data_IF_999692231312
#
_entry.id   IF_999692231312
#
_cell.length_a   1.000
_cell.length_b   1.000
_cell.length_c   1.000
_cell.angle_alpha   90.00
_cell.angle_beta   90.00
_cell.angle_gamma   90.00
#
_symmetry.space_group_name_H-M   'P 1'
#
loop_
_entity.id
_entity.type
_entity.pdbx_description
1 polymer ?
#
# COMPACT_ATOMS: atom_id res chain seq x y z
N UNK A 1 40.09 -77.18 12.00
CA UNK A 1 38.69 -76.36 11.60
C UNK A 1 39.39 -75.07 12.18
N UNK A 2 38.47 -73.94 10.35
CA UNK A 2 38.88 -73.14 10.14
C UNK A 2 38.07 -72.44 11.40
N UNK A 3 39.01 -71.38 12.65
CA UNK A 3 38.22 -70.43 13.42
C UNK A 3 37.83 -69.39 12.61
N UNK A 4 36.24 -69.18 12.02
CA UNK A 4 35.57 -68.02 11.78
C UNK A 4 35.56 -67.12 12.70
N UNK A 5 36.44 -65.76 12.72
CA UNK A 5 36.69 -64.47 13.30
C UNK A 5 35.04 -64.28 13.40
N UNK A 6 34.70 -63.40 14.19
CA UNK A 6 33.22 -62.73 14.35
C UNK A 6 33.88 -61.65 13.54
N UNK A 7 32.26 -60.86 12.45
CA UNK A 7 32.73 -60.11 11.53
C UNK A 7 33.19 -58.83 12.40
N UNK A 8 34.32 -57.91 11.82
CA UNK A 8 34.59 -56.73 13.26
C UNK A 8 32.99 -55.97 12.96
N UNK A 9 32.95 -54.71 13.87
CA UNK A 9 31.85 -54.12 13.93
C UNK A 9 31.97 -53.59 12.98
N UNK A 10 31.09 -53.42 12.16
CA UNK A 10 31.40 -51.91 10.87
C UNK A 10 30.41 -50.86 11.61
N UNK A 11 31.36 -49.78 12.67
CA UNK A 11 30.94 -48.60 13.46
C UNK A 11 31.21 -47.71 12.43
N UNK A 12 29.86 -47.17 11.89
CA UNK A 12 30.04 -46.53 11.05
C UNK A 12 29.33 -44.88 11.96
N UNK A 13 30.34 -43.65 11.75
CA UNK A 13 30.16 -42.61 11.97
C UNK A 13 29.53 -41.90 11.54
N UNK A 14 28.25 -41.18 11.33
CA UNK A 14 27.71 -40.16 10.11
C UNK A 14 28.39 -38.80 10.52
N UNK A 15 29.67 -38.43 10.56
CA UNK A 15 30.14 -37.06 10.36
C UNK A 15 29.24 -35.32 10.47
N UNK A 16 28.53 -35.93 9.66
CA UNK A 16 27.37 -34.56 9.88
C UNK A 16 26.16 -35.24 9.09
N UNK A 17 25.00 -34.28 9.80
CA UNK A 17 23.98 -34.32 9.07
C UNK A 17 22.90 -33.29 8.59
N UNK A 18 24.16 -32.92 8.08
CA UNK A 18 23.32 -31.51 7.31
C UNK A 18 23.12 -31.48 5.59
N UNK A 19 22.51 -32.69 5.00
CA UNK A 19 22.56 -32.49 3.93
C UNK A 19 21.40 -32.68 3.12
N UNK A 20 20.44 -32.38 4.31
CA UNK A 20 19.02 -32.06 3.99
C UNK A 20 18.31 -33.27 3.22
N UNK A 21 17.17 -32.74 2.69
CA UNK A 21 16.13 -33.38 2.10
C UNK A 21 16.30 -33.86 0.56
N UNK A 22 16.49 -35.15 0.31
CA UNK A 22 16.31 -35.71 -1.77
C UNK A 22 15.65 -36.31 -2.00
N UNK A 23 14.78 -35.85 -2.86
CA UNK A 23 13.57 -36.37 -3.26
C UNK A 23 14.00 -36.90 -4.97
N UNK A 24 15.29 -36.42 -5.36
CA UNK A 24 15.50 -36.35 -6.79
C UNK A 24 16.63 -37.41 -7.11
N UNK A 25 16.95 -38.69 -6.02
CA UNK A 25 18.11 -39.47 -6.60
C UNK A 25 17.17 -40.91 -5.61
N UNK A 26 17.73 -42.07 -6.63
CA UNK A 26 17.70 -43.33 -5.53
C UNK A 26 18.00 -43.33 -4.52
N UNK A 27 17.70 -44.26 -3.56
CA UNK A 27 18.36 -44.31 -1.83
C UNK A 27 19.82 -44.69 -2.09
N UNK A 28 20.64 -45.32 -2.97
CA UNK A 28 21.73 -45.86 -2.79
C UNK A 28 22.47 -44.85 -2.92
N UNK A 29 22.00 -43.87 -4.02
CA UNK A 29 22.96 -42.61 -4.54
C UNK A 29 22.74 -41.28 -3.24
N UNK A 30 21.91 -41.43 -2.18
CA UNK A 30 21.83 -40.60 -1.66
C UNK A 30 22.98 -40.41 -0.76
N UNK A 31 23.97 -39.42 -0.61
CA UNK A 31 24.85 -39.22 0.73
C UNK A 31 24.63 -39.54 1.86
N UNK A 32 25.80 -39.92 2.72
CA UNK A 32 25.33 -40.44 4.12
C UNK A 32 24.68 -39.84 5.20
N UNK A 33 25.02 -37.95 4.61
CA UNK A 33 24.06 -36.77 5.41
C UNK A 33 22.62 -36.63 5.15
N UNK A 34 22.23 -37.09 4.31
CA UNK A 34 20.94 -36.78 3.29
C UNK A 34 20.17 -37.55 3.51
N UNK A 35 18.73 -37.93 3.54
CA UNK A 35 17.47 -38.68 3.47
C UNK A 35 16.38 -38.35 2.62
N UNK A 36 16.11 -38.83 2.17
CA UNK A 36 14.37 -39.04 1.51
C UNK A 36 13.23 -38.70 2.60
N UNK A 37 13.37 -39.08 3.67
CA UNK A 37 12.45 -39.05 4.57
C UNK A 37 12.31 -38.33 5.91
N UNK A 38 12.72 -36.84 5.71
CA UNK A 38 13.01 -35.98 6.60
C UNK A 38 11.55 -35.59 6.64
N UNK A 39 10.61 -35.99 7.70
CA UNK A 39 9.75 -35.69 8.10
C UNK A 39 9.55 -34.44 9.60
N UNK A 40 9.13 -33.11 9.38
CA UNK A 40 8.93 -32.53 10.75
C UNK A 40 10.53 -32.56 11.61
N UNK A 41 11.57 -32.30 10.88
CA UNK A 41 12.76 -32.18 11.38
C UNK A 41 13.20 -30.13 10.62
N UNK A 42 14.06 -29.43 11.29
CA UNK A 42 14.60 -28.62 10.46
C UNK A 42 16.30 -28.38 10.66
N UNK A 43 17.34 -27.35 10.25
CA UNK A 43 18.17 -27.17 10.52
C UNK A 43 18.61 -26.24 11.19
N UNK A 44 18.72 -25.99 12.68
CA UNK A 44 18.84 -24.87 13.25
C UNK A 44 20.19 -24.82 13.59
N UNK A 45 21.05 -23.71 13.62
CA UNK A 45 22.89 -23.61 14.20
C UNK A 45 23.13 -24.78 13.58
N UNK A 46 23.34 -24.83 12.19
CA UNK A 46 23.85 -26.40 12.17
C UNK A 46 23.59 -27.89 12.86
N UNK A 47 22.42 -27.98 13.47
CA UNK A 47 22.00 -29.08 14.00
C UNK A 47 21.02 -29.47 13.64
N UNK A 48 20.64 -30.36 13.52
CA UNK A 48 19.46 -31.02 13.09
C UNK A 48 18.42 -31.47 14.37
N UNK A 49 17.20 -30.35 14.48
CA UNK A 49 16.88 -30.62 15.29
C UNK A 49 14.41 -30.86 14.63
N UNK A 50 14.02 -31.29 15.86
CA UNK A 50 12.54 -31.38 15.54
C UNK A 50 12.05 -30.20 15.60
N UNK A 51 11.13 -29.74 14.12
CA UNK A 51 10.69 -28.53 13.93
C UNK A 51 9.98 -28.18 15.36
N UNK A 52 9.84 -27.13 15.52
CA UNK A 52 8.61 -26.38 16.36
C UNK A 52 7.33 -26.72 16.43
N UNK A 53 6.62 -27.39 16.93
CA UNK A 53 5.24 -27.35 17.53
C UNK A 53 4.09 -26.13 16.84
N UNK A 54 2.96 -26.63 16.20
CA UNK A 54 2.26 -25.58 16.08
C UNK A 54 1.37 -25.59 17.64
N UNK A 55 1.20 -24.49 18.14
CA UNK A 55 0.08 -24.03 18.92
C UNK A 55 -1.29 -23.42 18.26
N UNK A 56 -2.28 -23.89 18.53
CA UNK A 56 -3.39 -23.69 17.89
C UNK A 56 -3.90 -22.16 19.21
N UNK A 57 -3.45 -20.84 18.69
CA UNK A 57 -4.21 -19.55 19.28
C UNK A 57 -5.60 -19.08 19.73
N UNK A 58 -6.24 -19.79 18.53
CA UNK A 58 -7.33 -19.02 18.34
C UNK A 58 -8.14 -20.54 17.48
N UNK A 59 -9.02 -20.65 17.59
CA UNK A 59 -9.93 -21.08 16.61
C UNK A 59 -11.48 -20.46 16.55
N UNK A 60 -11.50 -19.68 15.27
CA UNK A 60 -12.58 -18.94 15.39
C UNK A 60 -12.39 -17.69 14.11
N UNK A 61 -13.33 -17.36 13.02
CA UNK A 61 -13.24 -16.77 12.03
C UNK A 61 -14.37 -16.93 11.37
N UNK A 62 -14.82 -16.26 9.57
CA UNK A 62 -15.50 -16.59 8.74
C UNK A 62 -15.09 -17.18 8.16
N UNK A 63 -13.87 -17.80 7.61
CA UNK A 63 -13.31 -18.84 6.53
C UNK A 63 -11.87 -18.82 6.83
N UNK A 64 -11.28 -18.53 5.59
CA UNK A 64 -9.85 -18.76 5.48
C UNK A 64 -9.35 -17.20 5.57
N UNK A 65 -8.00 -17.29 6.48
CA UNK A 65 -7.26 -16.20 6.56
C UNK A 65 -6.66 -15.38 5.23
N UNK A 66 -7.03 -14.15 4.89
CA UNK A 66 -6.40 -13.52 3.95
C UNK A 66 -5.30 -12.53 3.92
N UNK A 67 -4.90 -12.36 5.12
CA UNK A 67 -4.13 -11.58 5.61
C UNK A 67 -3.68 -11.39 7.23
N UNK A 68 -2.27 -11.56 7.84
CA UNK A 68 -1.90 -11.28 8.60
C UNK A 68 -0.78 -11.04 9.28
N UNK A 69 -1.01 -9.97 10.60
CA UNK A 69 -0.37 -8.87 11.15
C UNK A 69 0.01 -8.94 12.33
N UNK A 70 1.26 -9.77 12.89
CA UNK A 70 1.49 -10.64 13.90
C UNK A 70 1.51 -9.59 15.51
N UNK A 71 1.70 -8.50 15.06
CA UNK A 71 1.71 -7.74 16.56
C UNK A 71 1.67 -5.91 16.15
N UNK A 72 0.39 -5.37 16.32
CA UNK A 72 0.07 -4.07 16.57
C UNK A 72 -0.43 -3.50 17.58
N UNK A 73 -0.46 -2.83 18.49
CA UNK A 73 -0.47 -2.32 20.01
C UNK A 73 -1.47 -3.62 20.42
N UNK A 74 -0.18 -4.71 20.84
CA UNK A 74 -0.47 -5.64 21.63
C UNK A 74 -1.65 -6.74 20.63
N UNK A 75 -1.71 -6.77 19.91
CA UNK A 75 -2.92 -7.39 19.32
C UNK A 75 -2.40 -7.94 17.46
N UNK A 76 -2.70 -9.21 17.60
CA UNK A 76 -2.74 -9.77 15.93
C UNK A 76 -3.63 -9.92 15.59
N UNK A 77 -3.46 -8.89 14.02
CA UNK A 77 -4.62 -8.26 13.28
C UNK A 77 -4.66 -9.88 11.89
N UNK A 78 -5.76 -9.70 11.94
CA UNK A 78 -6.00 -10.41 10.53
C UNK A 78 -7.26 -10.54 10.31
N UNK A 79 -7.63 -10.47 8.37
CA UNK A 79 -8.82 -10.90 7.81
C UNK A 79 -8.88 -11.83 7.56
N UNK A 80 -10.74 -12.18 7.67
CA UNK A 80 -11.08 -13.34 7.40
C UNK A 80 -12.91 -13.03 6.98
N UNK A 81 -13.05 -13.68 5.62
CA UNK A 81 -14.91 -13.30 5.29
C UNK A 81 -14.63 -12.02 5.38
N UNK A 82 -15.42 -10.77 5.43
CA UNK A 82 -16.13 -9.37 5.22
C UNK A 82 -15.11 -8.78 6.55
N UNK A 83 -14.35 -9.31 7.57
CA UNK A 83 -13.76 -8.78 8.57
C UNK A 83 -12.94 -8.78 8.97
N UNK A 84 -12.17 -7.40 9.31
CA UNK A 84 -11.00 -7.13 9.98
C UNK A 84 -10.89 -7.60 11.69
N UNK A 85 -9.96 -8.64 12.44
CA UNK A 85 -9.85 -9.15 13.53
C UNK A 85 -9.04 -8.83 14.30
N UNK A 86 -9.14 -8.28 15.56
CA UNK A 86 -8.18 -8.28 16.44
C UNK A 86 -7.86 -9.33 17.58
N UNK A 87 -6.56 -10.25 17.78
CA UNK A 87 -6.50 -11.43 18.51
C UNK A 87 -5.40 -10.88 19.03
N UNK A 88 -5.80 -10.43 20.67
CA UNK A 88 -5.65 -10.74 22.02
C UNK A 88 -4.67 -11.93 22.11
N UNK A 89 -3.26 -12.00 22.39
CA UNK A 89 -3.00 -13.53 22.67
C UNK A 89 -2.58 -13.87 24.30
N UNK A 90 -3.07 -13.13 24.82
CA UNK A 90 -2.57 -13.38 26.17
C UNK A 90 -3.93 -13.73 26.78
N UNK A 91 -4.56 -12.75 26.59
CA UNK A 91 -6.58 -13.01 26.82
C UNK A 91 -7.25 -14.58 25.74
N UNK A 92 -6.29 -14.32 24.92
CA UNK A 92 -7.03 -15.33 23.75
C UNK A 92 -8.00 -15.36 23.26
N UNK A 93 -8.89 -13.97 23.02
CA UNK A 93 -10.19 -13.39 22.68
C UNK A 93 -9.82 -12.61 21.19
N UNK A 94 -10.76 -12.44 20.64
CA UNK A 94 -10.73 -11.88 19.24
C UNK A 94 -11.95 -11.10 18.81
N UNK A 95 -11.75 -10.15 18.63
CA UNK A 95 -12.71 -8.81 18.59
C UNK A 95 -12.83 -8.42 16.95
N UNK A 96 -14.11 -8.27 16.43
CA UNK A 96 -14.20 -8.23 15.36
C UNK A 96 -14.21 -6.58 14.95
N UNK A 97 -13.50 -5.96 14.97
CA UNK A 97 -12.87 -4.23 14.56
C UNK A 97 -13.30 -3.57 13.40
N UNK A 98 -13.65 -4.53 12.02
CA UNK A 98 -14.01 -3.98 10.74
C UNK A 98 -14.95 -5.08 10.31
N UNK A 99 -16.10 -5.04 10.23
CA UNK A 99 -17.21 -5.65 9.26
C UNK A 99 -17.72 -5.86 7.83
N UNK A 100 -17.26 -4.82 7.16
CA UNK A 100 -17.47 -4.33 6.49
C UNK A 100 -16.85 -4.32 4.97
N UNK A 101 -15.74 -5.21 4.85
CA UNK A 101 -14.52 -5.50 3.94
C UNK A 101 -15.81 -5.60 2.81
N UNK A 102 -15.28 -5.18 1.42
CA UNK A 102 -16.03 -5.12 0.64
C UNK A 102 -15.46 -6.14 -0.62
N UNK A 103 -14.77 -7.00 -0.06
CA UNK A 103 -13.93 -8.31 -0.80
C UNK A 103 -13.57 -9.50 -0.25
N UNK A 104 -13.53 -11.00 -0.66
CA UNK A 104 -13.04 -11.85 -0.34
C UNK A 104 -11.63 -11.87 -0.70
N UNK A 105 -10.83 -11.63 -0.49
CA UNK A 105 -9.19 -12.12 -1.34
C UNK A 105 -8.25 -11.67 -0.67
N UNK A 106 -6.93 -12.15 -1.04
CA UNK A 106 -5.43 -11.54 -0.55
C UNK A 106 -5.70 -10.49 0.05
N UNK A 107 -5.05 -9.94 0.57
CA UNK A 107 -4.53 -8.26 1.55
C UNK A 107 -3.19 -8.60 1.98
N UNK A 108 -2.94 -7.23 2.11
CA UNK A 108 -1.56 -7.27 3.26
C UNK A 108 -2.03 -6.04 4.16
N UNK A 109 -1.55 -7.05 5.00
CA UNK A 109 -0.92 -5.95 6.26
C UNK A 109 0.42 -4.43 6.18
N UNK A 110 0.21 -3.54 6.58
CA UNK A 110 1.72 -2.91 6.44
C UNK A 110 1.53 -1.96 7.60
N UNK A 111 2.65 -1.54 8.60
CA UNK A 111 2.87 -0.67 9.62
C UNK A 111 3.48 0.81 8.53
N UNK A 112 3.46 1.72 9.16
CA UNK A 112 3.54 2.66 8.42
C UNK A 112 3.13 4.21 9.58
N UNK A 113 4.27 5.09 9.83
CA UNK A 113 4.32 5.85 10.97
C UNK A 113 3.77 4.96 12.30
N UNK A 114 2.69 5.70 12.70
CA UNK A 114 2.15 5.19 14.19
C UNK A 114 0.63 4.48 13.63
N UNK A 115 0.68 4.02 12.66
CA UNK A 115 -0.65 3.17 12.35
C UNK A 115 -0.34 1.57 11.57
N UNK A 116 -1.16 1.21 11.86
CA UNK A 116 -1.49 -0.38 11.22
C UNK A 116 -2.68 -0.02 9.30
N UNK A 117 -2.14 -0.78 8.59
CA UNK A 117 -3.11 -0.17 7.57
C UNK A 117 -3.20 -1.97 6.73
N UNK A 118 -4.65 -1.67 6.33
CA UNK A 118 -4.37 -3.08 5.34
C UNK A 118 -5.07 -2.39 3.92
N UNK A 119 -4.61 -3.41 2.89
CA UNK A 119 -4.84 -3.28 1.49
C UNK A 119 -5.22 -4.54 0.91
N UNK A 120 -6.28 -4.48 0.48
CA UNK A 120 -7.34 -6.05 -0.59
C UNK A 120 -7.51 -4.53 -1.97
N UNK A 121 -7.67 -5.61 -3.25
CA UNK A 121 -8.35 -5.25 -3.89
C UNK A 121 -9.63 -4.03 -4.09
N UNK A 122 -10.07 -4.45 -2.72
CA UNK A 122 -11.07 -3.50 -2.75
C UNK A 122 -11.02 -2.22 -1.20
N UNK A 123 -10.24 -2.73 -0.83
CA UNK A 123 -10.25 -2.09 0.65
C UNK A 123 -8.99 -1.14 0.86
N UNK A 124 -8.79 0.12 1.40
CA UNK A 124 -7.70 0.63 2.03
C UNK A 124 -8.21 0.78 2.76
N UNK A 125 -7.83 0.55 4.17
CA UNK A 125 -7.85 0.95 5.39
C UNK A 125 -7.32 1.47 6.51
N UNK A 126 -7.04 2.21 7.08
CA UNK A 126 -6.13 2.75 8.51
C UNK A 126 -7.03 2.20 9.75
N UNK A 127 -5.51 2.05 10.59
CA UNK A 127 -5.79 1.21 12.06
C UNK A 127 -5.36 2.18 12.92
N UNK A 128 -5.64 2.89 13.90
CA UNK A 128 -5.14 3.53 14.82
C UNK A 128 -4.76 2.63 16.00
N UNK A 129 -3.58 3.04 16.69
CA UNK A 129 -3.06 1.98 17.86
C UNK A 129 -4.35 2.43 18.75
N UNK A 130 -5.60 2.73 18.81
CA UNK A 130 -6.95 2.46 19.98
C UNK A 130 -7.68 1.29 19.03
N UNK A 131 -7.69 0.65 17.83
CA UNK A 131 -7.96 -0.50 17.33
C UNK A 131 -9.66 0.10 16.68
N UNK A 132 -9.42 1.31 16.63
CA UNK A 132 -10.76 2.26 15.29
C UNK A 132 -9.91 1.51 14.06
N UNK A 133 -10.74 1.07 13.38
CA UNK A 133 -10.19 1.03 11.96
C UNK A 133 -11.36 2.27 10.73
N UNK A 134 -10.69 2.61 9.83
CA UNK A 134 -11.16 3.64 9.23
C UNK A 134 -10.90 3.52 7.37
N UNK A 135 -11.70 3.66 6.54
CA UNK A 135 -11.23 4.09 5.18
C UNK A 135 -10.30 5.05 4.97
N UNK A 136 -9.12 5.24 4.26
CA UNK A 136 -7.85 6.20 4.17
C UNK A 136 -8.79 7.26 3.59
N UNK A 137 -8.55 8.32 3.97
CA UNK A 137 -9.11 9.45 3.04
C UNK A 137 -7.71 10.38 2.49
N UNK A 138 -7.29 10.01 1.30
CA UNK A 138 -7.07 10.99 0.45
C UNK A 138 -6.27 11.77 0.28
N UNK A 139 -5.07 12.82 0.42
CA UNK A 139 -4.77 13.86 0.50
C UNK A 139 -5.04 14.59 -1.03
N UNK A 140 -5.30 15.87 -0.85
CA UNK A 140 -6.32 16.97 -1.67
C UNK A 140 -5.35 17.93 -2.08
N UNK A 141 -4.07 17.55 -2.99
CA UNK A 141 -3.57 18.19 -3.66
C UNK A 141 -3.28 19.62 -3.91
N UNK A 142 -2.34 20.80 -4.07
CA UNK A 142 -2.50 21.61 -4.55
C UNK A 142 -2.02 21.50 -6.17
N UNK A 143 -2.21 21.54 -6.95
CA UNK A 143 -2.19 21.37 -8.24
C UNK A 143 -1.17 22.36 -9.22
N UNK A 144 -1.94 23.53 -8.40
CA UNK A 144 -1.89 24.84 -9.50
C UNK A 144 -1.56 25.75 -8.90
N UNK A 145 -0.86 26.75 -8.91
CA UNK A 145 -0.15 28.21 -8.14
C UNK A 145 -0.12 29.13 -9.33
N UNK A 146 0.12 30.37 -8.71
CA UNK A 146 -0.06 31.36 -9.77
C UNK A 146 -0.88 31.34 -10.91
N UNK A 147 -1.86 31.23 -10.79
CA UNK A 147 -2.95 30.40 -11.67
C UNK A 147 -4.02 31.85 -11.85
N UNK A 148 -4.14 32.22 -12.99
CA UNK A 148 -4.63 33.28 -13.81
C UNK A 148 -6.30 33.39 -13.43
N UNK A 149 -6.99 34.19 -13.03
CA UNK A 149 -8.70 33.68 -12.79
C UNK A 149 -9.24 33.34 -14.29
N UNK A 150 -8.85 34.36 -15.06
CA UNK A 150 -9.72 34.75 -16.41
C UNK A 150 -9.55 32.91 -17.42
N UNK A 151 -8.18 32.64 -17.13
CA UNK A 151 -7.91 31.26 -17.98
C UNK A 151 -7.83 30.12 -17.37
N UNK A 152 -7.78 29.97 -15.96
CA UNK A 152 -7.77 28.77 -14.88
C UNK A 152 -6.43 27.97 -15.43
N UNK A 153 -5.01 28.74 -15.61
CA UNK A 153 -4.10 28.22 -16.35
C UNK A 153 -3.03 29.22 -15.02
N UNK A 154 -1.71 28.17 -14.58
CA UNK A 154 -0.90 28.53 -13.61
C UNK A 154 -0.06 27.37 -13.92
N UNK A 155 0.63 28.02 -12.65
CA UNK A 155 2.36 26.74 -12.85
C UNK A 155 1.76 25.61 -12.25
N UNK A 156 2.17 24.18 -12.41
CA UNK A 156 1.95 22.96 -11.84
C UNK A 156 2.99 22.91 -10.42
N UNK A 157 2.36 22.17 -9.48
CA UNK A 157 2.88 22.79 -8.52
C UNK A 157 3.12 20.55 -7.74
N UNK A 158 1.60 19.92 -7.63
CA UNK A 158 1.69 19.01 -7.25
C UNK A 158 0.82 18.04 -8.34
N UNK A 159 1.24 16.62 -8.39
CA UNK A 159 0.13 15.73 -9.00
C UNK A 159 -1.16 15.21 -8.56
N UNK A 160 -2.05 15.47 -9.20
CA UNK A 160 -2.99 15.15 -9.00
C UNK A 160 -2.95 13.81 -7.76
N UNK A 161 -3.83 13.05 -6.67
CA UNK A 161 -4.01 12.01 -5.97
C UNK A 161 -4.96 10.96 -6.85
N UNK A 162 -3.99 9.42 -7.16
CA UNK A 162 -5.23 8.74 -7.47
C UNK A 162 -6.65 8.22 -6.55
N UNK A 163 -5.93 8.60 -4.89
CA UNK A 163 -6.94 8.20 -3.95
C UNK A 163 -7.42 9.19 -3.65
N UNK A 164 -7.71 10.14 -4.39
CA UNK A 164 -8.53 11.57 -3.80
C UNK A 164 -9.62 12.47 -4.93
N UNK A 165 -10.72 12.52 -5.14
CA UNK A 165 -11.61 13.16 -5.43
C UNK A 165 -11.17 14.59 -6.54
N UNK A 166 -10.29 15.41 -4.51
CA UNK A 166 -10.44 16.74 -4.20
C UNK A 166 -8.82 17.39 -5.03
N UNK A 167 -9.14 18.79 -5.48
CA UNK A 167 -7.80 18.94 -5.72
C UNK A 167 -7.88 20.41 -5.55
N UNK A 168 -6.63 21.53 -5.55
CA UNK A 168 -6.65 22.96 -5.07
C UNK A 168 -5.82 23.29 -5.83
N UNK A 169 -6.61 25.09 -6.48
CA UNK A 169 -5.90 25.70 -7.45
C UNK A 169 -6.11 27.05 -6.49
N UNK A 170 -4.41 27.62 -6.67
CA UNK A 170 -3.88 29.22 -6.16
C UNK A 170 -4.22 30.08 -7.25
N UNK A 171 -4.77 30.67 -6.82
CA UNK A 171 -4.94 32.06 -7.70
C UNK A 171 -4.50 33.48 -7.81
N UNK A 172 -3.66 34.21 -8.65
CA UNK A 172 -2.98 35.65 -8.44
C UNK A 172 -3.83 36.02 -9.71
N UNK A 173 -4.25 37.51 -8.51
CA UNK A 173 -4.64 38.32 -9.79
C UNK A 173 -4.64 40.02 -9.71
N UNK A 174 -4.44 40.33 -10.41
CA UNK A 174 -3.92 42.30 -10.71
C UNK A 174 -5.11 43.03 -10.35
N UNK A 175 -6.17 42.55 -10.60
CA UNK A 175 -7.29 43.23 -10.42
C UNK A 175 -8.45 42.19 -9.51
N UNK A 176 -10.28 43.17 -9.41
CA UNK A 176 -10.85 42.72 -9.04
C UNK A 176 -11.36 41.45 -9.62
N UNK A 177 -11.83 40.59 -8.33
CA UNK A 177 -11.93 39.12 -9.46
C UNK A 177 -13.24 38.81 -9.28
N UNK A 178 -13.96 38.74 -10.26
CA UNK A 178 -16.30 38.21 -10.62
C UNK A 178 -16.56 37.69 -10.92
N UNK A 179 -15.15 36.55 -11.43
CA UNK A 179 -15.25 35.04 -12.27
C UNK A 179 -13.79 34.77 -11.95
N UNK A 180 -13.64 33.29 -11.96
CA UNK A 180 -12.90 32.05 -11.94
C UNK A 180 -13.01 31.03 -12.55
N UNK A 181 -11.81 30.80 -13.34
CA UNK A 181 -11.84 29.49 -13.90
C UNK A 181 -11.22 28.41 -13.65
N UNK A 182 -11.27 27.17 -13.14
CA UNK A 182 -10.70 25.94 -12.98
C UNK A 182 -10.43 25.12 -14.05
N UNK A 183 -9.15 24.28 -14.06
CA UNK A 183 -8.38 23.60 -14.85
C UNK A 183 -9.71 23.24 -16.27
N UNK A 184 -9.82 23.14 -17.51
CA UNK A 184 -10.91 22.89 -17.66
C UNK A 184 -9.97 20.83 -18.22
N UNK A 185 -8.64 20.54 -17.80
CA UNK A 185 -8.80 19.10 -17.71
C UNK A 185 -9.53 18.21 -16.55
N UNK A 186 -9.72 19.00 -15.52
CA UNK A 186 -10.97 18.49 -14.77
C UNK A 186 -11.95 18.88 -14.33
N UNK A 187 -12.72 18.83 -15.81
CA UNK A 187 -14.40 19.30 -15.73
C UNK A 187 -14.84 18.19 -16.77
N UNK A 188 -16.08 17.65 -16.68
CA UNK A 188 -17.21 18.34 -15.19
C UNK A 188 -16.86 18.04 -14.06
N UNK A 189 -17.00 19.27 -12.68
CA UNK A 189 -16.79 18.75 -11.51
C UNK A 189 -17.90 17.94 -10.65
N UNK A 190 -17.48 17.04 -10.11
CA UNK A 190 -18.48 16.27 -9.47
C UNK A 190 -19.65 17.27 -8.22
N UNK A 191 -21.13 16.58 -7.91
CA UNK A 191 -21.60 17.40 -7.22
C UNK A 191 -21.34 17.97 -5.80
N UNK A 192 -19.75 17.71 -5.08
CA UNK A 192 -19.25 18.49 -3.81
C UNK A 192 -19.18 19.74 -3.95
N UNK A 193 -19.47 20.24 -2.83
CA UNK A 193 -19.40 21.78 -2.89
C UNK A 193 -18.19 21.94 -3.04
N UNK A 194 -17.61 23.48 -3.63
CA UNK A 194 -16.66 24.01 -4.35
C UNK A 194 -16.48 24.77 -2.53
N UNK A 195 -15.36 24.76 -2.11
CA UNK A 195 -14.22 25.40 -1.21
C UNK A 195 -13.64 26.91 -1.81
N UNK A 196 -13.65 27.82 -1.20
CA UNK A 196 -12.73 29.20 -1.31
C UNK A 196 -12.14 29.42 -0.80
N UNK A 197 -11.32 29.63 0.26
CA UNK A 197 -10.29 30.11 0.85
C UNK A 197 -9.90 31.59 0.25
N UNK A 198 -9.85 32.25 0.96
CA UNK A 198 -9.37 33.90 0.54
C UNK A 198 -8.58 34.59 1.52
N UNK A 199 -7.06 34.23 1.83
CA UNK A 199 -6.49 34.50 2.65
C UNK A 199 -6.70 34.30 4.04
N UNK A 200 -7.15 32.85 4.47
CA UNK A 200 -7.95 32.65 5.39
C UNK A 200 -9.33 32.80 5.75
N UNK A 201 -10.16 34.10 4.91
CA UNK A 201 -10.81 33.65 5.15
C UNK A 201 -12.31 32.75 4.23
N UNK A 202 -12.55 31.87 4.73
CA UNK A 202 -13.45 31.02 4.11
C UNK A 202 -14.84 31.48 3.35
N UNK A 203 -15.35 30.86 1.89
CA UNK A 203 -16.18 31.81 1.15
C UNK A 203 -16.99 30.44 0.87
N UNK A 204 -18.31 30.16 1.33
CA UNK A 204 -19.50 29.52 0.99
C UNK A 204 -19.78 29.46 -0.28
N UNK A 205 -20.03 28.16 -1.51
CA UNK A 205 -20.80 28.18 -2.35
C UNK A 205 -22.10 28.24 -2.12
N UNK A 206 -22.79 29.21 -3.42
CA UNK A 206 -23.96 29.22 -2.96
C UNK A 206 -24.75 31.23 -2.52
N UNK A 207 -23.40 31.42 -1.56
CA UNK A 207 -23.75 32.07 -0.67
C UNK A 207 -22.46 33.26 -1.34
N UNK A 208 -21.07 33.13 -1.37
CA UNK A 208 -20.34 34.09 -1.86
C UNK A 208 -20.05 34.20 -3.42
N UNK A 209 -20.37 32.60 -3.75
CA UNK A 209 -20.15 32.49 -5.18
C UNK A 209 -20.89 31.15 -5.66
N UNK A 210 -21.33 31.06 -7.18
CA UNK A 210 -21.69 30.00 -7.76
C UNK A 210 -21.41 29.44 -8.68
N UNK A 211 -21.26 28.27 -8.92
CA UNK A 211 -20.32 27.12 -9.80
C UNK A 211 -21.12 26.64 -10.92
N UNK A 212 -20.89 26.84 -12.13
CA UNK A 212 -20.60 26.27 -13.49
C UNK A 212 -19.96 24.68 -13.33
N UNK A 213 -20.93 24.13 -12.70
CA UNK A 213 -20.02 22.55 -12.91
C UNK A 213 -18.97 21.77 -14.03
N UNK A 214 -20.10 21.92 -15.40
CA UNK A 214 -19.85 21.79 -16.60
C UNK A 214 -18.81 22.82 -17.27
N UNK A 215 -18.62 24.02 -17.11
CA UNK A 215 -17.66 24.97 -17.66
C UNK A 215 -16.46 25.15 -16.58
N UNK A 216 -16.49 24.42 -15.64
CA UNK A 216 -15.67 25.05 -14.14
C UNK A 216 -15.59 26.82 -13.46
N UNK A 217 -16.77 27.01 -13.97
CA UNK A 217 -16.84 28.82 -13.94
C UNK A 217 -17.22 29.28 -12.66
N UNK A 218 -16.50 29.52 -12.01
CA UNK A 218 -17.05 30.54 -10.44
C UNK A 218 -17.31 31.75 -10.37
N UNK A 219 -18.47 32.22 -10.13
CA UNK A 219 -19.21 33.72 -10.14
C UNK A 219 -19.09 33.85 -8.95
N UNK A 220 -18.68 35.25 -8.93
CA UNK A 220 -18.95 36.06 -7.09
C UNK A 220 -20.54 36.45 -7.15
N UNK A 221 -20.53 36.51 -6.06
CA UNK A 221 -22.29 36.72 -5.62
C UNK A 221 -21.72 38.44 -4.52
N UNK A 222 -22.29 39.46 -5.44
CA UNK A 222 -21.95 40.37 -4.35
C UNK A 222 -20.77 41.24 -5.04
N UNK A 223 -19.86 41.59 -3.98
CA UNK A 223 -18.80 42.34 -4.68
C UNK A 223 -17.27 41.90 -4.55
N UNK A 224 -16.90 41.92 -5.73
CA UNK A 224 -15.60 41.38 -6.62
C UNK A 224 -14.60 41.12 -5.43
N UNK A 225 -13.98 40.18 -5.26
CA UNK A 225 -13.08 39.73 -4.44
C UNK A 225 -11.45 40.69 -4.92
N UNK A 226 -10.84 40.83 -4.08
CA UNK A 226 -9.56 41.44 -4.25
C UNK A 226 -8.67 41.54 -4.78
N UNK A 227 -7.75 42.10 -5.57
CA UNK A 227 -6.70 41.67 -6.27
C UNK A 227 -5.36 41.02 -5.45
N UNK A 228 -4.71 40.34 -5.41
CA UNK A 228 -3.55 39.80 -4.81
C UNK A 228 -2.96 38.70 -5.19
N UNK A 229 -1.56 38.60 -5.22
CA UNK A 229 -0.84 37.17 -5.34
C UNK A 229 -1.09 35.94 -4.69
N UNK A 230 -1.44 34.62 -5.00
CA UNK A 230 -1.48 33.39 -4.25
C UNK A 230 -2.36 33.57 -3.17
N UNK A 231 -3.80 34.27 -3.20
CA UNK A 231 -4.42 34.79 -2.41
C UNK A 231 -5.44 34.08 -2.06
N UNK A 232 -5.94 33.77 -3.32
CA UNK A 232 -7.76 32.61 -3.53
C UNK A 232 -7.33 31.34 -3.60
N UNK A 233 -7.28 30.11 -2.83
CA UNK A 233 -7.74 29.39 -3.00
C UNK A 233 -8.61 28.44 -2.93
N UNK A 234 -8.66 27.56 -4.29
CA UNK A 234 -10.47 26.79 -4.28
C UNK A 234 -9.97 25.60 -4.32
N UNK A 235 -10.75 25.02 -3.46
CA UNK A 235 -10.89 23.26 -3.47
C UNK A 235 -11.67 23.10 -4.09
N UNK A 236 -11.81 21.89 -5.48
CA UNK A 236 -12.84 21.46 -5.96
C UNK A 236 -12.59 19.99 -6.03
N UNK A 237 -13.77 19.44 -6.59
CA UNK A 237 -13.33 17.89 -6.79
C UNK A 237 -13.99 16.91 -8.35
N UNK A 238 -13.29 16.36 -8.74
CA UNK A 238 -13.42 15.53 -10.12
C UNK A 238 -12.85 14.31 -9.57
N UNK A 239 -13.95 13.22 -10.14
CA UNK A 239 -14.24 11.60 -9.80
C UNK A 239 -13.19 11.26 -11.42
N UNK A 240 -11.74 10.50 -11.20
CA UNK A 240 -11.15 10.18 -12.36
C UNK A 240 -11.39 8.70 -11.27
N UNK A 241 -12.74 7.51 -12.02
CA UNK A 241 -12.64 6.49 -11.93
C UNK A 241 -11.99 5.60 -12.25
N UNK A 242 -10.75 5.64 -13.51
CA UNK A 242 -9.76 4.67 -13.68
C UNK A 242 -8.54 4.95 -12.83
N UNK A 243 -8.51 6.29 -12.45
CA UNK A 243 -6.89 6.60 -11.81
C UNK A 243 -7.54 5.71 -10.37
N UNK A 244 -8.81 6.05 -10.16
CA UNK A 244 -9.05 5.52 -8.24
C UNK A 244 -8.98 4.00 -8.27
N UNK A 245 -9.52 3.72 -9.77
CA UNK A 245 -9.46 1.88 -9.68
C UNK A 245 -7.90 1.15 -10.05
N UNK A 246 -7.00 1.85 -10.39
CA UNK A 246 -5.64 1.94 -10.37
C UNK A 246 -4.76 1.73 -9.12
N UNK A 247 -5.27 2.32 -7.58
CA UNK A 247 -4.67 2.37 -6.86
C UNK A 247 -6.02 1.41 -6.07
N UNK A 248 -6.96 1.14 -6.16
CA UNK A 248 -8.13 0.35 -5.59
C UNK A 248 -7.53 -1.47 -5.85
N UNK A 249 -7.16 -1.64 -6.83
CA UNK A 249 -7.55 -3.12 -7.43
C UNK A 249 -5.91 -3.55 -6.32
N UNK A 250 -5.23 -3.10 -6.37
CA UNK A 250 -3.87 -3.22 -5.77
C UNK A 250 -4.12 -4.37 -4.35
N UNK A 251 -3.16 -4.86 -4.17
CA UNK A 251 -3.50 -6.03 -2.79
C UNK A 251 -2.31 -6.34 -2.32
N UNK A 252 -0.90 -6.03 -3.00
CA UNK A 252 0.11 -6.24 -2.61
C UNK A 252 0.75 -4.91 -2.19
N UNK A 253 1.18 -4.66 -1.04
CA UNK A 253 1.55 -3.69 -0.39
C UNK A 253 3.07 -3.83 0.17
N UNK A 254 3.60 -3.00 0.18
CA UNK A 254 5.30 -2.52 0.90
C UNK A 254 5.83 -1.63 1.46
N UNK A 255 5.97 -1.04 2.70
CA UNK A 255 6.40 0.52 2.78
C UNK A 255 7.79 0.24 2.73
N UNK A 256 8.35 0.98 1.96
CA UNK A 256 10.27 0.92 1.36
C UNK A 256 10.80 2.48 1.13
N UNK A 257 11.70 2.33 1.71
CA UNK A 257 13.00 3.66 1.77
C UNK A 257 13.58 3.59 2.43
N UNK A 258 14.29 4.82 2.81
CA UNK A 258 16.01 4.69 2.91
C UNK A 258 16.62 5.36 1.49
N UNK A 259 17.79 6.08 1.23
CA UNK A 259 18.18 7.15 0.56
C UNK A 259 19.41 6.73 -0.12
N UNK A 260 19.51 7.17 -1.51
CA UNK A 260 21.00 7.69 -2.12
C UNK A 260 21.73 9.08 -1.82
N UNK A 261 21.24 10.17 -0.81
CA UNK A 261 21.02 10.92 -0.10
C UNK A 261 20.83 10.67 1.48
N UNK A 262 21.07 9.87 2.25
CA UNK A 262 20.62 9.71 3.59
C UNK A 262 19.64 9.45 4.59
N UNK A 263 19.80 9.66 5.98
CA UNK A 263 18.29 9.60 6.45
C UNK A 263 17.58 10.64 6.29
N UNK A 264 17.55 11.81 5.19
CA UNK A 264 16.47 12.61 4.59
C UNK A 264 15.58 11.83 3.51
N UNK A 265 15.69 10.73 2.42
CA UNK A 265 14.92 10.44 1.61
C UNK A 265 14.27 10.03 2.05
N UNK A 266 13.44 9.66 3.08
CA UNK A 266 12.39 9.20 3.79
C UNK A 266 11.68 7.74 3.05
N UNK A 267 10.63 7.34 3.63
CA UNK A 267 10.16 6.25 3.26
C UNK A 267 8.67 6.18 2.33
N UNK A 268 8.39 5.35 1.10
CA UNK A 268 7.31 5.41 0.22
C UNK A 268 6.87 4.15 0.67
N UNK A 269 5.32 3.98 0.35
CA UNK A 269 4.80 2.79 0.17
C UNK A 269 4.54 1.91 -1.09
N UNK A 270 4.68 1.19 -1.61
CA UNK A 270 4.50 0.38 -2.72
C UNK A 270 3.76 -0.35 -3.24
N UNK A 271 2.34 0.25 -4.00
CA UNK A 271 1.73 -1.15 -4.23
C UNK A 271 1.40 -1.50 -5.83
N UNK A 272 1.05 -2.72 -5.89
CA UNK A 272 1.03 -3.21 -7.04
C UNK A 272 -0.07 -4.72 -6.88
N UNK A 273 0.05 -5.40 -7.77
CA UNK A 273 -0.91 -6.58 -8.18
C UNK A 273 -2.44 -5.89 -8.31
N UNK A 274 -2.53 -5.03 -9.44
CA UNK A 274 -3.84 -4.63 -9.67
C UNK A 274 -3.87 -5.80 -11.05
N UNK A 275 -5.30 -6.29 -11.37
CA UNK A 275 -5.24 -7.45 -12.19
C UNK A 275 -5.39 -6.40 -13.88
N UNK A 276 -5.77 -5.00 -13.94
CA UNK A 276 -5.94 -4.39 -14.93
C UNK A 276 -4.58 -3.62 -15.45
N UNK A 277 -3.53 -3.65 -14.29
CA UNK A 277 -1.74 -2.79 -14.62
C UNK A 277 -1.71 -4.14 -14.40
N UNK A 278 -1.40 -4.81 -14.64
CA UNK A 278 -0.05 -6.34 -13.86
C UNK A 278 0.67 -5.95 -13.58
N UNK A 279 1.87 -5.20 -14.29
CA UNK A 279 3.10 -5.02 -14.63
C UNK A 279 3.08 -3.66 -13.98
N UNK A 280 2.13 -2.68 -12.90
CA UNK A 280 2.60 -1.62 -12.50
C UNK A 280 2.90 -1.83 -11.29
N UNK A 281 4.18 -0.75 -10.98
CA UNK A 281 4.24 -0.90 -9.24
C UNK A 281 3.96 0.56 -8.87
N UNK A 282 3.02 1.27 -8.10
CA UNK A 282 2.62 2.44 -7.74
C UNK A 282 3.01 2.22 -6.39
N UNK A 283 4.08 4.28 -6.21
CA UNK A 283 4.17 4.83 -4.99
C UNK A 283 3.41 6.05 -4.05
N UNK A 284 3.34 5.76 -3.31
CA UNK A 284 3.08 7.22 -2.39
C UNK A 284 3.79 8.60 -2.66
N UNK A 285 3.32 9.65 -1.95
CA UNK A 285 3.92 10.87 -1.52
C UNK A 285 5.30 10.24 -0.95
N UNK A 286 6.14 11.05 -0.70
CA UNK A 286 7.23 11.32 0.59
C UNK A 286 6.55 10.84 1.70
N UNK A 287 6.97 10.11 2.83
CA UNK A 287 6.28 10.19 4.23
C UNK A 287 4.41 10.23 4.71
N UNK A 288 3.79 9.97 3.45
CA UNK A 288 2.73 9.84 3.05
C UNK A 288 1.75 8.83 2.32
N UNK A 289 1.45 8.20 3.20
CA UNK A 289 0.06 7.26 2.96
C UNK A 289 -1.22 7.51 2.30
N UNK A 290 -1.49 8.26 2.13
CA UNK A 290 -3.07 9.31 1.37
C UNK A 290 -2.45 10.35 0.61
N UNK A 291 -1.35 9.96 -0.07
CA UNK A 291 -1.00 10.89 -1.72
C UNK A 291 0.03 9.45 -2.36
N UNK A 292 -0.80 9.41 -3.31
CA UNK A 292 -0.84 8.37 -4.08
C UNK A 292 -0.72 9.48 -5.85
N UNK A 293 0.58 9.82 -6.30
CA UNK A 293 0.48 10.77 -7.46
C UNK A 293 0.32 10.24 -8.86
N UNK A 294 -0.66 10.78 -9.63
CA UNK A 294 -0.84 10.82 -11.22
C UNK A 294 0.24 9.85 -11.82
N UNK A 295 1.86 10.67 -11.22
CA UNK A 295 3.09 10.46 -12.56
C UNK A 295 3.69 9.61 -11.47
N UNK A 296 2.59 8.70 -10.09
CA UNK A 296 3.46 8.17 -8.99
C UNK A 296 3.80 6.18 -9.51
N UNK A 297 4.28 6.36 -10.27
CA UNK A 297 4.02 4.97 -10.96
C UNK A 297 5.57 4.43 -11.96
N UNK A 298 6.06 2.74 -11.88
CA UNK A 298 6.96 2.14 -12.21
C UNK A 298 6.12 0.66 -13.76
N UNK A 299 6.90 0.96 -14.87
CA UNK A 299 6.04 -0.17 -14.88
C UNK A 299 7.63 -1.34 -15.59
N UNK A 300 7.12 -2.51 -14.78
CA UNK A 300 7.85 -3.79 -14.94
C UNK A 300 7.75 -4.58 -15.79
N UNK A 301 8.82 -4.52 -16.71
CA UNK A 301 8.64 -5.62 -17.98
C UNK A 301 7.60 -5.43 -18.51
N UNK A 302 6.86 -6.17 -19.60
CA UNK A 302 5.54 -6.12 -20.47
C UNK A 302 4.44 -6.36 -19.83
N UNK A 303 3.51 -6.23 -20.29
CA UNK A 303 1.90 -5.69 -19.76
C UNK A 303 1.37 -6.85 -19.13
N UNK A 304 2.18 -8.30 -19.21
CA UNK A 304 1.10 -9.41 -18.87
C UNK A 304 2.20 -9.90 -17.57
N UNK A 305 2.90 -9.12 -17.40
CA UNK A 305 4.12 -9.42 -15.67
C UNK A 305 3.84 -9.38 -14.74
N UNK A 306 2.45 -9.70 -14.44
CA UNK A 306 1.58 -9.47 -13.37
C UNK A 306 3.05 -9.78 -11.94
N UNK A 307 2.65 -8.40 -11.20
CA UNK A 307 3.62 -8.28 -10.09
C UNK A 307 3.20 -8.96 -8.93
N UNK A 308 3.77 -10.48 -8.48
CA UNK A 308 2.96 -10.99 -7.21
C UNK A 308 3.63 -10.79 -5.84
N UNK A 309 4.34 -10.40 -5.52
CA UNK A 309 5.41 -9.93 -4.24
C UNK A 309 6.79 -8.71 -4.30
N UNK A 310 6.37 -8.49 -3.02
CA UNK A 310 7.68 -7.68 -2.60
C UNK A 310 8.42 -8.29 -1.73
N UNK A 311 10.02 -7.95 -1.83
CA UNK A 311 10.79 -8.62 -0.82
C UNK A 311 11.67 -7.34 -0.45
N UNK A 312 11.74 -7.26 1.05
CA UNK A 312 13.12 -6.38 1.25
C UNK A 312 14.72 -7.34 1.55
N UNK A 313 16.04 -6.83 1.10
CA UNK A 313 16.60 -7.08 0.99
C UNK A 313 17.78 -6.04 1.33
N UNK A 314 18.40 -6.21 2.00
CA UNK A 314 19.65 -4.75 2.11
C UNK A 314 18.88 -3.92 2.09
N UNK A 315 19.27 -2.71 1.35
CA UNK A 315 19.24 -1.61 0.19
C UNK A 315 18.34 -1.44 -1.03
N UNK A 316 17.58 -2.96 -0.90
CA UNK A 316 16.99 -3.12 -2.40
C UNK A 316 15.63 -3.54 -1.91
N UNK A 317 14.54 -3.09 -2.28
CA UNK A 317 13.01 -3.55 -3.02
C UNK A 317 12.88 -4.89 -4.18
N UNK A 318 12.90 -5.78 -3.73
CA UNK A 318 12.91 -6.94 -4.98
C UNK A 318 11.51 -6.77 -5.34
N UNK A 319 10.87 -6.94 -6.51
CA UNK A 319 9.66 -7.10 -7.00
C UNK A 319 9.55 -8.22 -8.13
N UNK A 320 9.05 -9.20 -7.55
CA UNK A 320 8.85 -10.53 -7.96
C UNK A 320 7.32 -10.17 -9.20
N UNK A 321 7.40 -10.59 -10.48
CA UNK A 321 6.85 -10.70 -10.99
C UNK A 321 6.22 -12.33 -11.38
N UNK A 322 5.05 -12.54 -12.20
CA UNK A 322 4.91 -13.97 -12.92
C UNK A 322 5.82 -14.87 -13.41
N UNK A 323 6.86 -14.06 -13.62
CA UNK A 323 8.12 -14.81 -14.75
C UNK A 323 9.16 -13.86 -14.71
N UNK A 324 9.94 -13.08 -14.43
CA UNK A 324 11.03 -12.25 -13.23
C UNK A 324 11.00 -11.78 -11.84
N UNK A 325 12.45 -11.58 -12.25
CA UNK A 325 12.78 -11.10 -10.85
C UNK A 325 13.35 -9.80 -11.09
N UNK A 326 12.89 -8.80 -10.52
CA UNK A 326 13.08 -6.96 -10.64
C UNK A 326 13.74 -6.27 -9.34
N UNK A 327 14.86 -5.29 -9.20
CA UNK A 327 14.83 -5.01 -7.93
C UNK A 327 14.77 -3.30 -8.01
N UNK A 328 14.17 -2.38 -7.26
CA UNK A 328 14.38 -0.65 -7.14
C UNK A 328 15.08 -0.96 -5.63
N UNK A 329 16.51 -0.02 -6.06
CA UNK A 329 17.12 0.60 -5.31
C UNK A 329 16.96 2.32 -4.93
N UNK A 330 16.70 2.43 -3.76
CA UNK A 330 16.82 4.13 -3.15
C UNK A 330 18.28 4.54 -3.04
#
# INVERSE_FOLDING_TARGET
>A
MAQLNAPQANYFNLQSIDGGVVYGKLPYKLADNQSPDMCNLLLDQKLLCKRRGVEAVYDGGAGSIAAVYPDFAGACWYASGNSLFALDYTAKTVTAKYTALSGTGHGTFFAYGTKLYYKSASDFLAIEPSGTVAPVTGYVPLILISCDPATGSGTENEALNRISAGFRVRYTSTGTVSTLKLPKALLPLDATAVAVDISGTAKAETTDFTVNRETGVLTVVGTAWPAGTNHITVTAYHTDAESAASIAGCHVAMPYGGDAAGLTGGTRIFFAGNAQTQNTVYYSGLLDPTYWPDNGFILIGQSDAAVTAFGKQYDLLYVFTARSLHSVQY
#
